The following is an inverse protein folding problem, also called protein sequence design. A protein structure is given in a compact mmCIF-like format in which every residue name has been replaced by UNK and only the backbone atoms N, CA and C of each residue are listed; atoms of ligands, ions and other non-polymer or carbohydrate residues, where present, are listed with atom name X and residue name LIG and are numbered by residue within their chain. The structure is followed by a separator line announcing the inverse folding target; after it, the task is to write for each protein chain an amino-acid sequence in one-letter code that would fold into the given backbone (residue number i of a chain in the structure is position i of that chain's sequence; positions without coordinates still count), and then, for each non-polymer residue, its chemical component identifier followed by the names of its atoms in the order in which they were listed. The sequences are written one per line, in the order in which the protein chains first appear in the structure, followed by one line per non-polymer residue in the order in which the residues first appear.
data_IF_692314332017
#
_entry.id   IF_692314332017
#
_cell.length_a   1.000
_cell.length_b   1.000
_cell.length_c   1.000
_cell.angle_alpha   90.00
_cell.angle_beta   90.00
_cell.angle_gamma   90.00
#
_symmetry.space_group_name_H-M   'P 1'
#
loop_
_entity.id
_entity.type
_entity.pdbx_description
1 polymer ?
#
# COMPACT_ATOMS: atom_id res chain seq x y z
N UNK A 1 50.99 -12.25 65.89
CA UNK A 1 51.34 -13.55 64.95
C UNK A 1 49.97 -14.44 64.84
N UNK A 2 49.29 -13.97 64.06
CA UNK A 2 49.48 -13.63 62.41
C UNK A 2 49.13 -14.82 62.03
N UNK A 3 47.95 -15.41 60.93
CA UNK A 3 47.08 -14.35 60.21
C UNK A 3 46.06 -14.95 59.59
N UNK A 4 45.23 -14.08 58.73
CA UNK A 4 44.63 -14.50 58.11
C UNK A 4 44.80 -15.13 56.67
N UNK A 5 43.58 -16.04 56.01
CA UNK A 5 44.05 -16.39 55.09
C UNK A 5 42.27 -16.86 54.48
N UNK A 6 41.94 -16.08 53.77
CA UNK A 6 40.67 -16.50 52.82
C UNK A 6 40.84 -16.77 51.51
N UNK A 7 40.75 -17.40 50.92
CA UNK A 7 40.42 -17.85 49.33
C UNK A 7 39.80 -18.85 49.32
N UNK A 8 38.36 -18.38 49.00
CA UNK A 8 37.72 -18.58 47.04
C UNK A 8 38.01 -19.00 46.52
N UNK A 9 37.14 -19.06 45.61
CA UNK A 9 37.70 -19.55 44.14
C UNK A 9 37.46 -21.35 43.95
N UNK A 10 36.67 -21.59 43.03
CA UNK A 10 36.10 -21.46 41.81
C UNK A 10 34.72 -22.37 42.03
N UNK A 11 33.62 -22.05 42.18
CA UNK A 11 32.31 -22.39 41.18
C UNK A 11 33.14 -22.49 39.52
N UNK A 12 33.03 -23.86 39.48
CA UNK A 12 33.10 -23.79 37.57
C UNK A 12 31.93 -22.99 36.99
N UNK A 13 32.27 -22.38 37.00
CA UNK A 13 31.05 -20.92 36.22
C UNK A 13 30.86 -21.88 35.00
N UNK A 14 29.70 -23.09 34.55
CA UNK A 14 29.80 -23.45 33.11
C UNK A 14 29.35 -22.10 32.12
N UNK A 15 30.39 -21.11 32.01
CA UNK A 15 30.38 -21.04 30.85
C UNK A 15 30.15 -21.59 29.48
N UNK A 16 29.31 -22.63 29.53
CA UNK A 16 29.00 -23.38 28.14
C UNK A 16 27.59 -23.28 27.80
N UNK A 17 26.48 -22.65 28.32
CA UNK A 17 24.88 -22.99 28.24
C UNK A 17 24.18 -21.82 27.83
N UNK A 18 24.82 -20.85 27.29
CA UNK A 18 23.90 -19.45 26.81
C UNK A 18 24.23 -19.12 24.99
N UNK A 19 24.02 -20.29 24.27
CA UNK A 19 24.40 -19.46 23.27
C UNK A 19 23.45 -19.63 22.17
N UNK A 20 22.11 -19.89 22.84
CA UNK A 20 20.96 -19.65 22.24
C UNK A 20 19.95 -18.54 23.39
N UNK A 21 19.59 -17.38 22.96
CA UNK A 21 18.82 -16.60 23.54
C UNK A 21 17.57 -17.04 23.98
N UNK A 22 16.91 -16.57 24.81
CA UNK A 22 15.52 -16.84 25.07
C UNK A 22 14.91 -18.00 24.10
N UNK A 23 14.29 -18.94 24.21
CA UNK A 23 13.51 -19.48 22.74
C UNK A 23 12.59 -18.66 22.15
N UNK A 24 11.99 -17.73 22.73
CA UNK A 24 11.22 -16.72 22.11
C UNK A 24 11.94 -15.94 21.28
N UNK A 25 13.53 -15.47 21.68
CA UNK A 25 13.79 -14.79 20.44
C UNK A 25 14.61 -15.68 19.27
N UNK A 26 14.36 -16.57 19.68
CA UNK A 26 15.24 -17.40 18.07
C UNK A 26 14.24 -17.37 17.44
N UNK A 27 12.84 -18.06 18.06
CA UNK A 27 11.14 -17.70 16.91
C UNK A 27 11.03 -16.61 16.29
N UNK A 28 11.59 -15.40 17.23
CA UNK A 28 11.05 -14.29 16.63
C UNK A 28 12.18 -13.87 15.88
N UNK A 29 13.63 -14.63 15.62
CA UNK A 29 14.33 -14.46 14.86
C UNK A 29 14.04 -14.94 13.41
N UNK A 30 13.32 -16.45 13.41
CA UNK A 30 13.13 -17.36 12.55
C UNK A 30 11.63 -16.77 11.93
N UNK A 31 10.73 -16.47 12.42
CA UNK A 31 9.70 -15.54 11.61
C UNK A 31 10.26 -13.99 11.40
N UNK A 32 10.86 -13.45 11.64
CA UNK A 32 11.16 -12.29 10.90
C UNK A 32 12.15 -12.85 9.50
N UNK A 33 12.25 -13.59 9.43
CA UNK A 33 12.53 -13.99 7.54
C UNK A 33 11.57 -14.94 6.82
N UNK A 34 10.51 -14.98 7.51
CA UNK A 34 9.15 -15.51 6.90
C UNK A 34 8.16 -14.18 6.22
N UNK A 35 7.73 -14.60 5.27
CA UNK A 35 6.98 -13.84 4.54
C UNK A 35 5.44 -13.31 5.34
N UNK A 36 4.92 -12.42 5.53
CA UNK A 36 3.91 -12.01 6.56
C UNK A 36 2.82 -13.01 6.35
N UNK A 37 1.98 -13.41 4.62
CA UNK A 37 0.76 -14.62 4.97
C UNK A 37 1.41 -16.02 5.28
N UNK A 38 2.82 -16.07 5.80
CA UNK A 38 3.21 -17.47 6.35
C UNK A 38 3.35 -17.44 7.68
N UNK A 39 3.57 -16.26 8.57
CA UNK A 39 3.82 -15.86 9.68
C UNK A 39 2.13 -16.01 10.62
N UNK A 40 1.14 -15.45 9.92
CA UNK A 40 -0.24 -15.18 9.83
C UNK A 40 -0.33 -16.90 10.41
N UNK A 41 -0.50 -17.33 9.44
CA UNK A 41 -0.84 -19.02 9.54
C UNK A 41 0.13 -19.66 10.85
N UNK A 42 1.30 -19.60 10.76
CA UNK A 42 2.21 -20.22 12.26
C UNK A 42 1.29 -19.74 13.48
N UNK A 43 0.90 -18.33 13.05
CA UNK A 43 0.10 -17.78 14.83
C UNK A 43 -0.29 -18.61 15.10
N UNK A 44 -1.07 -19.58 14.75
CA UNK A 44 -2.21 -20.29 14.95
C UNK A 44 -1.60 -21.43 15.58
N UNK A 45 0.02 -22.28 15.47
CA UNK A 45 0.36 -22.75 16.20
C UNK A 45 0.01 -23.14 17.80
N UNK A 46 0.63 -21.79 18.37
CA UNK A 46 0.90 -21.95 20.01
C UNK A 46 0.75 -20.84 20.48
N UNK A 47 0.98 -20.46 22.07
CA UNK A 47 0.64 -19.32 22.46
C UNK A 47 1.76 -19.02 22.24
N UNK A 48 3.20 -19.23 22.37
CA UNK A 48 4.52 -18.54 21.79
C UNK A 48 4.62 -18.30 20.43
N UNK A 49 4.55 -19.10 19.58
CA UNK A 49 4.86 -19.00 17.94
C UNK A 49 3.48 -17.56 17.62
N UNK A 50 2.36 -17.37 18.10
CA UNK A 50 1.10 -16.08 18.59
C UNK A 50 2.05 -15.34 18.84
N UNK A 51 2.61 -15.12 20.13
CA UNK A 51 2.94 -14.12 20.26
C UNK A 51 4.53 -13.56 19.88
N UNK A 52 4.89 -14.57 19.28
CA UNK A 52 6.34 -13.94 18.65
C UNK A 52 5.92 -13.47 17.54
N UNK A 53 5.03 -14.09 16.26
CA UNK A 53 4.22 -13.69 15.50
C UNK A 53 3.43 -12.27 14.99
N UNK A 54 2.36 -11.92 16.53
CA UNK A 54 2.33 -10.47 16.80
C UNK A 54 3.21 -9.47 16.48
N UNK A 55 4.42 -9.66 17.73
CA UNK A 55 5.78 -9.14 17.91
C UNK A 55 6.77 -8.62 16.53
N UNK A 56 6.66 -9.39 15.86
CA UNK A 56 7.66 -9.60 14.26
C UNK A 56 6.75 -8.92 13.69
N UNK A 57 4.88 -8.70 13.16
CA UNK A 57 4.57 -8.10 12.57
C UNK A 57 3.90 -6.22 12.95
N UNK A 58 4.42 -6.31 14.34
CA UNK A 58 4.13 -4.92 14.43
C UNK A 58 5.65 -4.05 14.23
N UNK A 59 6.73 -4.56 14.15
CA UNK A 59 7.78 -4.37 13.78
C UNK A 59 8.26 -3.78 12.54
N UNK A 60 7.06 -4.62 11.48
CA UNK A 60 7.14 -4.64 9.73
C UNK A 60 6.09 -3.71 9.32
N UNK A 61 6.57 -2.36 9.69
CA UNK A 61 5.83 -0.83 9.10
C UNK A 61 6.38 -0.83 8.46
N UNK A 62 7.53 -0.70 7.64
CA UNK A 62 8.35 -0.53 6.06
C UNK A 62 6.76 -0.60 4.70
N UNK A 63 7.13 1.02 4.41
CA UNK A 63 5.79 0.75 3.01
C UNK A 63 7.13 -0.18 1.98
N UNK A 64 6.40 -1.13 1.11
CA UNK A 64 6.86 -1.68 -0.06
C UNK A 64 5.73 -1.30 -1.16
N UNK A 65 6.52 -1.79 -2.51
CA UNK A 65 5.66 -1.47 -3.73
C UNK A 65 6.00 -2.38 -4.43
N UNK A 66 5.27 -2.88 -5.35
CA UNK A 66 5.08 -4.12 -6.22
C UNK A 66 4.61 -3.37 -7.62
N UNK A 67 6.00 -3.76 -9.12
CA UNK A 67 5.74 -3.16 -9.71
C UNK A 67 5.38 -3.90 -11.41
N UNK A 68 4.96 -4.06 -12.10
CA UNK A 68 5.50 -4.97 -13.35
C UNK A 68 5.27 -3.67 -14.82
N UNK A 69 6.20 -4.90 -15.77
CA UNK A 69 5.81 -3.79 -17.07
C UNK A 69 6.06 -4.89 -17.92
N UNK A 70 4.95 -5.58 -18.70
CA UNK A 70 5.26 -6.68 -19.93
C UNK A 70 4.14 -6.20 -20.93
N UNK A 71 4.38 -6.55 -22.10
CA UNK A 71 3.13 -6.74 -22.74
C UNK A 71 2.55 -8.42 -22.54
N UNK A 72 1.53 -8.16 -22.06
CA UNK A 72 0.62 -9.30 -21.64
C UNK A 72 -0.04 -10.04 -22.65
N UNK A 73 -0.01 -11.37 -23.13
CA UNK A 73 -0.68 -12.05 -23.43
C UNK A 73 -1.75 -12.79 -23.51
N UNK A 74 -2.15 -11.76 -21.99
CA UNK A 74 -3.39 -12.72 -21.08
C UNK A 74 -4.36 -11.17 -21.38
N UNK A 75 -5.35 -11.79 -20.91
CA UNK A 75 -6.99 -10.93 -20.83
C UNK A 75 -6.43 -10.14 -19.51
N UNK A 76 -5.83 -10.63 -18.86
CA UNK A 76 -5.79 -9.89 -17.18
C UNK A 76 -4.20 -8.80 -17.27
N UNK A 77 -4.44 -7.91 -16.40
CA UNK A 77 -3.77 -6.78 -16.47
C UNK A 77 -1.86 -7.34 -15.70
N UNK A 78 -1.44 -7.02 -16.54
CA UNK A 78 0.41 -7.59 -15.71
C UNK A 78 0.79 -7.31 -14.24
N UNK A 79 -0.41 -6.13 -13.33
CA UNK A 79 0.37 -5.81 -12.50
C UNK A 79 -0.70 -6.95 -11.58
N UNK A 80 -2.00 -7.20 -11.93
CA UNK A 80 -2.81 -8.24 -11.18
C UNK A 80 -2.04 -9.05 -10.80
N UNK A 81 -1.57 -10.28 -11.52
CA UNK A 81 -0.43 -10.86 -11.84
C UNK A 81 0.49 -10.80 -10.87
N UNK A 82 1.59 -10.00 -11.22
CA UNK A 82 2.88 -9.74 -10.42
C UNK A 82 2.64 -9.69 -8.47
N UNK A 83 0.99 -8.60 -8.52
CA UNK A 83 0.70 -8.93 -7.69
C UNK A 83 0.45 -10.37 -6.45
N UNK A 84 0.00 -10.88 -7.33
CA UNK A 84 -0.97 -12.43 -6.97
C UNK A 84 0.13 -13.01 -6.01
N UNK A 85 1.52 -13.07 -6.99
CA UNK A 85 2.74 -14.38 -6.86
C UNK A 85 3.59 -12.53 -5.66
N UNK A 86 3.72 -11.71 -5.74
CA UNK A 86 4.36 -10.78 -4.88
C UNK A 86 4.12 -10.73 -3.48
N UNK A 87 2.77 -10.29 -3.44
CA UNK A 87 1.91 -11.06 -1.72
C UNK A 87 2.26 -12.01 -1.44
N UNK A 88 2.79 -12.83 -2.18
CA UNK A 88 3.37 -14.05 -1.19
C UNK A 88 4.44 -13.93 -0.42
N UNK A 89 5.38 -12.84 -1.55
CA UNK A 89 6.67 -12.72 -0.47
C UNK A 89 6.96 -11.19 0.24
N UNK A 90 5.40 -10.64 0.44
CA UNK A 90 5.47 -9.15 1.55
C UNK A 90 5.96 -9.47 2.74
N UNK A 91 6.85 -8.58 3.68
CA UNK A 91 7.16 -8.61 4.79
C UNK A 91 6.29 -7.54 5.60
N UNK A 92 5.30 -7.27 5.25
CA UNK A 92 4.38 -6.28 5.77
C UNK A 92 2.98 -6.38 5.95
N UNK A 93 2.35 -6.62 6.63
CA UNK A 93 0.76 -6.28 6.44
C UNK A 93 0.00 -5.02 5.95
N UNK A 94 -0.38 -5.07 4.96
CA UNK A 94 -0.91 -3.74 4.54
C UNK A 94 -1.93 -2.84 5.11
N UNK A 95 -2.25 -2.17 5.63
CA UNK A 95 -3.74 -1.75 5.78
C UNK A 95 -4.22 -0.52 5.16
N UNK A 96 -3.65 -0.15 4.03
CA UNK A 96 -4.18 0.31 2.68
C UNK A 96 -3.20 0.57 1.55
N UNK A 97 -3.66 0.08 0.60
CA UNK A 97 -3.15 -0.31 -0.93
C UNK A 97 -3.19 0.87 -1.66
N UNK A 98 -2.27 1.53 -2.62
CA UNK A 98 -2.44 2.11 -3.64
C UNK A 98 -2.34 1.47 -5.29
N UNK A 99 -3.02 1.60 -6.41
CA UNK A 99 -2.97 0.57 -7.07
C UNK A 99 -3.03 1.62 -8.22
N UNK A 100 -2.06 1.69 -9.38
CA UNK A 100 -1.98 2.48 -10.02
C UNK A 100 -1.45 1.81 -11.26
N UNK A 101 -2.45 1.81 -12.57
CA UNK A 101 -2.58 0.98 -14.06
C UNK A 101 -3.15 1.84 -14.91
N UNK A 102 -2.20 1.41 -16.08
CA UNK A 102 -2.37 1.99 -17.34
C UNK A 102 -3.79 1.43 -18.33
N UNK A 103 -4.37 2.26 -18.77
CA UNK A 103 -5.62 2.07 -19.56
C UNK A 103 -6.01 0.41 -20.21
N UNK A 104 -4.75 0.21 -21.08
CA UNK A 104 -4.56 -0.43 -22.29
C UNK A 104 -5.90 -1.78 -22.22
N UNK A 105 -5.99 -2.25 -21.06
CA UNK A 105 -6.81 -3.23 -20.88
C UNK A 105 -7.78 -3.28 -20.05
N UNK A 106 -8.52 -2.42 -19.95
CA UNK A 106 -9.98 -2.15 -19.42
C UNK A 106 -10.56 -1.82 -20.52
N UNK A 107 -10.61 -1.64 -21.68
CA UNK A 107 -10.79 -1.34 -23.32
C UNK A 107 -11.13 -3.10 -23.73
N UNK A 108 -12.08 -4.11 -23.39
CA UNK A 108 -12.24 -5.08 -24.30
C UNK A 108 -12.48 -5.13 -25.52
N UNK A 109 -11.33 -6.21 -25.83
CA UNK A 109 -11.11 -6.12 -27.51
C UNK A 109 -12.03 -5.50 -28.29
N UNK A 110 -12.70 -4.50 -28.36
CA UNK A 110 -13.40 -4.09 -29.89
C UNK A 110 -12.93 -2.77 -29.95
N UNK A 111 -11.54 -2.42 -30.53
CA UNK A 111 -11.69 -0.97 -30.62
C UNK A 111 -11.04 -1.00 -32.33
N UNK A 112 -11.29 -1.76 -33.06
CA UNK A 112 -11.53 -1.73 -34.32
C UNK A 112 -11.75 -0.32 -34.71
N UNK A 113 -11.35 0.99 -34.70
CA UNK A 113 -12.24 1.67 -35.58
C UNK A 113 -13.37 2.91 -35.15
N UNK A 114 -13.32 3.46 -34.22
CA UNK A 114 -14.33 4.68 -34.42
C UNK A 114 -13.90 5.94 -33.81
N UNK A 115 -13.76 6.53 -34.56
CA UNK A 115 -13.60 8.21 -33.98
C UNK A 115 -15.24 8.79 -33.30
N UNK A 116 -15.36 9.18 -32.33
CA UNK A 116 -16.51 10.51 -31.56
C UNK A 116 -17.84 9.55 -31.31
N UNK A 117 -17.76 9.20 -30.06
CA UNK A 117 -18.75 9.28 -28.99
C UNK A 117 -18.33 8.16 -28.15
N UNK A 118 -18.36 9.18 -26.70
CA UNK A 118 -17.91 9.06 -25.27
C UNK A 118 -18.81 7.53 -25.27
N UNK A 119 -18.24 6.34 -25.61
CA UNK A 119 -18.30 5.28 -25.11
C UNK A 119 -18.15 4.87 -23.55
N UNK A 120 -18.78 4.87 -22.88
CA UNK A 120 -18.63 4.60 -21.57
C UNK A 120 -17.98 3.44 -21.04
N UNK A 121 -16.89 3.21 -21.08
CA UNK A 121 -16.92 1.97 -20.63
C UNK A 121 -17.51 1.33 -19.48
N UNK A 122 -17.77 -0.03 -19.73
CA UNK A 122 -18.86 -1.03 -19.00
C UNK A 122 -18.93 -0.87 -17.15
N UNK A 123 -19.46 -1.02 -16.46
CA UNK A 123 -19.30 -1.47 -14.65
C UNK A 123 -18.75 -2.69 -14.90
N UNK A 124 -18.91 -3.86 -15.62
CA UNK A 124 -18.22 -5.11 -15.46
C UNK A 124 -16.78 -5.39 -14.95
N UNK A 125 -15.67 -4.49 -16.13
CA UNK A 125 -14.52 -4.66 -15.83
C UNK A 125 -14.05 -4.07 -14.43
N UNK A 126 -15.11 -3.11 -13.92
CA UNK A 126 -14.51 -2.12 -12.76
C UNK A 126 -15.12 -3.03 -11.61
N UNK A 127 -15.86 -4.10 -11.54
CA UNK A 127 -16.23 -5.06 -10.51
C UNK A 127 -15.31 -6.18 -10.60
N UNK A 128 -14.80 -6.49 -11.78
CA UNK A 128 -13.78 -7.81 -11.70
C UNK A 128 -12.25 -7.23 -11.38
N UNK A 129 -12.05 -6.26 -11.40
CA UNK A 129 -10.33 -5.94 -11.11
C UNK A 129 -10.97 -5.21 -9.03
N UNK A 130 -11.74 -5.03 -8.85
CA UNK A 130 -12.28 -5.00 -7.48
C UNK A 130 -12.43 -5.94 -6.43
N UNK A 131 -12.81 -6.97 -7.33
CA UNK A 131 -13.06 -8.19 -6.74
C UNK A 131 -11.82 -9.06 -6.81
N UNK A 132 -11.23 -8.95 -7.91
CA UNK A 132 -9.64 -9.71 -7.45
C UNK A 132 -8.95 -9.25 -6.64
N UNK A 133 -8.87 -7.53 -6.08
CA UNK A 133 -8.32 -7.19 -5.15
C UNK A 133 -8.28 -7.39 -3.96
N UNK A 134 -9.73 -7.66 -3.62
CA UNK A 134 -10.53 -8.05 -2.25
C UNK A 134 -9.93 -9.28 -2.15
N UNK A 135 -9.65 -10.19 -2.94
CA UNK A 135 -9.69 -11.32 -3.11
C UNK A 135 -8.43 -11.93 -2.77
N UNK A 136 -7.29 -10.86 -2.85
CA UNK A 136 -5.81 -11.04 -2.89
C UNK A 136 -5.22 -9.95 -1.31
N UNK A 137 -6.14 -9.41 -1.11
CA UNK A 137 -5.70 -8.57 -0.03
C UNK A 137 -6.33 -8.38 1.60
N UNK A 138 -5.91 -8.56 2.58
CA UNK A 138 -6.41 -8.21 4.23
C UNK A 138 -7.70 -7.73 3.57
N UNK A 139 -8.68 -8.62 4.80
CA UNK A 139 -10.56 -8.04 4.68
C UNK A 139 -10.38 -6.67 5.31
N UNK A 140 -9.80 -5.63 6.03
CA UNK A 140 -10.16 -4.49 6.13
C UNK A 140 -8.70 -3.70 5.45
N UNK A 141 -8.10 -3.85 4.54
CA UNK A 141 -7.29 -3.37 3.97
C UNK A 141 -8.34 -2.18 2.84
N UNK A 142 -7.59 -0.95 2.90
CA UNK A 142 -8.18 0.25 2.16
C UNK A 142 -7.65 -0.39 0.63
N UNK A 143 -8.17 0.11 -0.16
CA UNK A 143 -8.26 -0.19 -1.69
C UNK A 143 -8.35 1.47 -2.37
N UNK A 144 -7.37 1.84 -2.82
CA UNK A 144 -7.77 3.17 -4.07
C UNK A 144 -6.79 2.50 -5.22
N UNK A 145 -7.33 2.11 -6.22
CA UNK A 145 -7.31 2.19 -7.77
C UNK A 145 -7.64 2.97 -8.63
N UNK A 146 -6.63 3.52 -9.63
CA UNK A 146 -6.22 4.40 -9.89
C UNK A 146 -5.73 4.11 -11.60
N UNK A 147 -6.57 4.54 -12.43
CA UNK A 147 -6.50 4.46 -13.70
C UNK A 147 -5.85 5.53 -14.82
N UNK A 148 -4.60 6.00 -15.12
CA UNK A 148 -4.07 7.03 -15.59
C UNK A 148 -3.32 6.39 -16.78
N UNK A 149 -3.09 7.32 -17.84
CA UNK A 149 -2.49 6.94 -19.39
C UNK A 149 -1.07 7.36 -18.92
N UNK A 150 -0.17 6.27 -19.34
CA UNK A 150 1.60 6.63 -19.25
C UNK A 150 1.70 6.10 -17.80
N UNK A 151 2.51 5.54 -17.37
CA UNK A 151 3.05 5.04 -15.72
C UNK A 151 4.62 5.40 -15.87
N UNK A 152 5.20 5.66 -14.93
CA UNK A 152 6.80 6.03 -13.97
C UNK A 152 6.40 5.14 -13.28
N UNK A 153 7.33 3.91 -13.39
CA UNK A 153 7.35 3.37 -12.50
C UNK A 153 9.00 2.69 -11.78
N UNK A 154 9.55 2.78 -10.69
CA UNK A 154 10.81 2.18 -9.97
C UNK A 154 10.60 0.63 -10.05
N UNK A 155 11.29 0.08 -10.83
CA UNK A 155 11.09 -1.45 -11.16
C UNK A 155 11.46 -2.25 -9.79
N UNK A 156 10.93 -3.12 -9.28
CA UNK A 156 10.84 -4.04 -7.81
C UNK A 156 12.46 -4.76 -7.91
N UNK A 157 12.94 -4.99 -9.09
CA UNK A 157 14.65 -5.95 -9.08
C UNK A 157 15.61 -5.18 -8.11
N UNK A 158 16.48 -5.49 -7.54
CA UNK A 158 17.28 -5.26 -7.09
C UNK A 158 18.64 -4.43 -8.34
N UNK A 159 18.18 -4.92 -9.25
CA UNK A 159 19.37 -4.73 -10.76
C UNK A 159 18.94 -3.19 -11.06
N UNK A 160 17.22 -2.79 -11.26
CA UNK A 160 17.03 -1.85 -11.50
C UNK A 160 16.31 -0.41 -10.57
N UNK A 161 17.45 0.04 -10.17
CA UNK A 161 17.10 1.21 -9.59
C UNK A 161 16.72 2.87 -10.33
N UNK A 162 16.62 2.69 -11.89
CA UNK A 162 16.33 4.02 -12.57
C UNK A 162 15.00 3.96 -12.74
N UNK A 163 14.06 4.74 -12.63
CA UNK A 163 12.20 5.42 -13.09
C UNK A 163 12.38 4.83 -14.67
N UNK A 164 11.83 4.25 -14.77
CA UNK A 164 10.98 3.93 -16.28
C UNK A 164 9.82 4.32 -16.60
N UNK A 165 9.77 5.24 -17.70
CA UNK A 165 8.70 5.93 -18.08
C UNK A 165 8.04 4.61 -19.56
N UNK A 166 6.75 4.47 -18.96
CA UNK A 166 6.15 3.73 -20.26
C UNK A 166 4.83 4.44 -20.36
N UNK A 167 5.22 5.12 -21.76
CA UNK A 167 4.15 5.70 -22.57
C UNK A 167 3.07 4.86 -23.52
N UNK A 168 3.55 3.78 -23.84
CA UNK A 168 2.93 2.51 -24.40
C UNK A 168 2.90 1.19 -24.05
N UNK A 169 2.19 0.60 -23.64
CA UNK A 169 2.01 -0.98 -23.37
C UNK A 169 1.73 -1.17 -21.73
N UNK A 170 1.25 -2.37 -21.59
CA UNK A 170 0.94 -2.33 -20.08
C UNK A 170 1.83 -2.63 -19.05
N UNK A 171 1.73 -1.14 -18.35
CA UNK A 171 2.78 -0.83 -16.77
C UNK A 171 1.41 -0.63 -15.60
N UNK A 172 2.25 -0.65 -14.22
CA UNK A 172 0.89 -0.35 -13.07
C UNK A 172 2.55 -0.38 -12.03
N UNK A 173 2.10 -0.07 -11.26
CA UNK A 173 2.49 -0.58 -9.91
C UNK A 173 1.64 -0.19 -8.51
N UNK A 174 1.46 -1.04 -7.46
CA UNK A 174 1.10 -0.80 -6.24
C UNK A 174 1.93 -0.13 -5.18
N UNK A 175 1.81 0.39 -4.27
CA UNK A 175 2.14 1.03 -2.96
C UNK A 175 1.50 0.32 -2.01
N UNK A 176 2.08 -0.80 -1.04
CA UNK A 176 1.41 -1.44 -0.10
C UNK A 176 1.97 -0.31 1.49
N UNK A 177 0.97 0.25 2.06
CA UNK A 177 1.14 0.92 3.09
C UNK A 177 0.56 -0.03 4.46
N UNK A 178 1.78 -0.42 5.69
CA UNK A 178 1.67 -1.32 6.65
C UNK A 178 0.73 0.14 7.94
N UNK A 179 0.49 -0.65 9.17
CA UNK A 179 0.42 0.52 10.54
C UNK A 179 1.62 1.13 10.45
N UNK A 180 2.06 2.29 10.21
CA UNK A 180 3.18 3.27 10.54
C UNK A 180 2.69 3.90 11.42
N UNK A 181 3.63 3.77 12.24
CA UNK A 181 3.28 4.65 13.67
C UNK A 181 3.68 6.00 13.20
N UNK A 182 2.83 7.36 13.97
CA UNK A 182 3.06 8.40 14.02
C UNK A 182 2.25 8.94 12.20
N UNK A 183 1.68 7.66 11.47
CA UNK A 183 1.03 8.13 10.55
C UNK A 183 -0.19 7.69 10.59
N UNK A 184 -1.03 8.24 9.79
CA UNK A 184 -2.20 8.36 9.75
C UNK A 184 -2.93 8.68 8.26
N UNK A 185 -3.12 7.62 7.39
CA UNK A 185 -3.64 7.30 6.08
C UNK A 185 -5.17 7.30 5.95
N UNK A 186 -5.75 8.79 5.43
CA UNK A 186 -8.02 8.41 5.52
C UNK A 186 -7.49 8.52 3.79
N UNK A 187 -8.46 7.75 3.41
CA UNK A 187 -9.00 7.90 2.30
C UNK A 187 -10.07 9.18 1.85
N UNK A 188 -10.13 9.49 1.29
CA UNK A 188 -11.53 10.97 0.92
C UNK A 188 -11.93 10.65 -0.69
N UNK A 189 -12.82 10.62 -0.90
CA UNK A 189 -14.06 11.09 -1.92
C UNK A 189 -14.92 11.86 -2.11
N UNK A 190 -14.17 13.05 -2.97
CA UNK A 190 -15.60 14.32 -3.04
C UNK A 190 -15.57 14.08 -4.50
N UNK A 191 -16.96 14.80 -4.87
CA UNK A 191 -17.97 14.83 -5.49
C UNK A 191 -18.62 16.51 -5.59
N UNK A 192 -19.25 17.40 -6.91
CA UNK A 192 -19.49 18.31 -6.63
C UNK A 192 -20.91 18.42 -5.75
N UNK A 193 -21.31 17.37 -4.85
CA UNK A 193 -21.79 16.97 -4.03
C UNK A 193 -22.14 16.81 -3.11
N UNK A 194 -20.50 16.56 -2.65
CA UNK A 194 -20.13 16.39 -1.05
C UNK A 194 -19.09 16.98 -0.25
N UNK A 195 -18.88 18.04 -1.45
CA UNK A 195 -17.72 18.95 -1.01
C UNK A 195 -18.32 20.19 -0.17
N UNK A 196 -18.30 19.97 1.09
CA UNK A 196 -19.18 20.76 2.29
C UNK A 196 -17.52 21.34 3.35
N UNK A 197 -17.64 22.42 3.98
CA UNK A 197 -16.86 22.32 5.34
C UNK A 197 -17.04 21.36 6.08
N UNK A 198 -18.11 20.66 6.42
CA UNK A 198 -17.77 19.67 7.63
C UNK A 198 -17.17 18.52 6.91
N UNK A 199 -17.78 18.38 5.77
CA UNK A 199 -17.39 17.28 4.77
C UNK A 199 -15.48 17.28 4.44
N UNK A 200 -14.92 18.90 4.25
CA UNK A 200 -13.37 19.18 4.62
C UNK A 200 -12.51 18.45 5.75
N UNK A 201 -13.62 18.78 6.91
CA UNK A 201 -13.22 19.13 8.34
C UNK A 201 -12.93 17.10 9.01
N UNK A 202 -14.22 16.45 8.45
CA UNK A 202 -14.12 14.45 8.78
C UNK A 202 -13.36 14.40 7.39
N UNK A 203 -12.92 14.78 6.56
CA UNK A 203 -11.72 14.37 5.62
C UNK A 203 -10.54 14.39 6.46
N UNK A 204 -10.79 15.38 7.43
CA UNK A 204 -9.05 15.86 8.16
C UNK A 204 -8.11 17.12 7.27
N UNK A 205 -9.19 17.53 6.36
CA UNK A 205 -8.49 18.63 5.47
C UNK A 205 -8.74 20.11 5.33
N UNK A 206 -9.58 20.01 6.51
CA UNK A 206 -9.66 21.52 7.40
C UNK A 206 -9.55 21.01 8.69
N UNK A 207 -8.84 22.18 9.81
CA UNK A 207 -8.65 22.37 10.84
C UNK A 207 -7.56 21.09 11.72
N UNK A 208 -6.91 20.55 10.87
CA UNK A 208 -6.08 19.30 10.97
C UNK A 208 -4.40 19.97 10.89
N UNK A 209 -4.29 20.12 12.12
CA UNK A 209 -2.29 20.36 12.62
C UNK A 209 -1.83 19.32 11.97
N UNK A 210 -2.03 18.45 12.22
CA UNK A 210 -1.27 17.03 11.62
C UNK A 210 -1.03 16.51 10.65
N UNK A 211 -1.89 17.50 9.28
CA UNK A 211 -2.18 17.04 7.92
C UNK A 211 -0.81 17.58 7.58
N UNK A 212 -0.08 16.87 6.89
CA UNK A 212 1.33 17.10 6.46
C UNK A 212 1.13 16.49 5.00
N UNK A 213 0.68 15.58 3.90
CA UNK A 213 0.47 15.40 2.86
C UNK A 213 -0.48 15.39 1.90
N UNK A 214 -1.23 15.42 1.24
CA UNK A 214 -2.57 15.10 0.37
C UNK A 214 -2.52 14.44 -1.18
N UNK A 215 -2.92 13.26 -1.36
CA UNK A 215 -2.69 12.87 -2.61
C UNK A 215 -3.58 13.14 -3.54
N UNK A 216 -3.90 14.14 -4.39
CA UNK A 216 -5.07 14.50 -4.70
C UNK A 216 -5.11 13.55 -6.54
N UNK A 217 -5.90 13.06 -6.03
CA UNK A 217 -6.30 12.50 -8.15
C UNK A 217 -7.15 13.16 -8.59
N UNK A 218 -7.72 13.69 -9.26
CA UNK A 218 -8.57 14.15 -10.22
C UNK A 218 -8.88 13.84 -11.37
N UNK A 219 -10.27 13.18 -11.28
CA UNK A 219 -11.04 12.71 -12.05
C UNK A 219 -12.08 13.22 -13.02
N UNK A 220 -12.46 13.15 -14.06
CA UNK A 220 -13.57 14.17 -14.90
C UNK A 220 -13.61 15.70 -14.74
N UNK A 221 -11.59 16.10 -15.15
CA UNK A 221 -12.11 17.40 -14.35
C UNK A 221 -12.10 18.10 -16.07
N UNK A 222 -12.12 17.73 -16.83
CA UNK A 222 -12.74 18.27 -18.21
C UNK A 222 -14.09 18.76 -18.16
N UNK A 223 -15.11 18.54 -17.13
CA UNK A 223 -16.61 19.14 -16.58
C UNK A 223 -16.56 20.48 -16.37
N UNK A 224 -17.18 20.65 -17.02
CA UNK A 224 -17.55 22.73 -16.41
C UNK A 224 -17.47 23.15 -14.65
N UNK A 225 -16.89 23.62 -14.45
CA UNK A 225 -16.76 24.17 -12.60
C UNK A 225 -15.96 23.37 -12.27
N UNK A 226 -15.34 22.19 -12.91
CA UNK A 226 -13.73 21.67 -12.08
C UNK A 226 -12.65 22.48 -11.54
N UNK A 227 -12.30 24.06 -12.18
CA UNK A 227 -11.70 24.84 -11.57
C UNK A 227 -12.23 25.31 -10.60
N UNK A 228 -13.37 25.53 -10.19
CA UNK A 228 -14.23 25.91 -9.19
C UNK A 228 -14.34 25.26 -7.95
N UNK A 229 -14.47 24.12 -8.11
CA UNK A 229 -14.54 22.86 -7.23
C UNK A 229 -12.87 22.92 -7.06
N UNK A 230 -11.65 22.39 -7.63
CA UNK A 230 -10.62 22.35 -7.09
C UNK A 230 -10.26 23.79 -6.11
N UNK A 231 -10.57 24.52 -6.62
CA UNK A 231 -10.37 26.31 -6.38
C UNK A 231 -11.20 26.28 -4.46
N UNK A 232 -11.70 25.43 -4.40
CA UNK A 232 -12.47 24.88 -3.17
C UNK A 232 -12.24 24.18 -2.27
N UNK A 233 -11.50 23.36 -3.02
CA UNK A 233 -10.89 22.34 -2.13
C UNK A 233 -10.17 22.48 -1.54
N UNK A 234 -9.32 23.46 -2.53
CA UNK A 234 -7.67 23.56 -2.72
C UNK A 234 -7.60 24.70 -1.63
N UNK A 235 -8.36 25.91 -1.18
CA UNK A 235 -8.60 27.22 -0.29
C UNK A 235 -8.43 26.90 1.29
N UNK A 236 -8.61 26.03 1.80
CA UNK A 236 -8.39 25.43 2.92
C UNK A 236 -6.49 24.97 2.78
N UNK A 237 -6.40 24.05 2.05
CA UNK A 237 -4.76 23.54 2.28
C UNK A 237 -4.00 24.57 1.71
N UNK A 238 -4.38 25.36 1.33
CA UNK A 238 -3.29 26.75 0.30
C UNK A 238 -2.83 27.56 1.35
N UNK A 239 -3.48 27.85 2.98
CA UNK A 239 -3.24 28.69 4.20
C UNK A 239 -2.24 27.67 4.93
N UNK A 240 -2.11 25.98 5.14
CA UNK A 240 -1.13 25.61 5.58
C UNK A 240 -0.10 24.77 5.14
N UNK A 241 1.20 24.40 5.28
CA UNK A 241 2.22 24.07 5.14
C UNK A 241 2.27 22.09 4.97
N UNK A 242 0.97 21.82 3.95
CA UNK A 242 0.55 20.69 3.24
C UNK A 242 1.14 20.60 2.10
N UNK A 243 1.91 19.73 1.80
CA UNK A 243 2.57 18.67 0.63
C UNK A 243 0.95 18.45 -0.20
N UNK A 244 0.92 19.14 -1.30
CA UNK A 244 -0.39 18.23 -2.35
C UNK A 244 0.54 17.48 -3.09
N UNK A 245 0.31 16.47 -3.77
CA UNK A 245 0.55 15.82 -5.08
C UNK A 245 -0.22 15.28 -5.41
N UNK A 246 -0.19 14.49 -6.95
CA UNK A 246 -1.38 13.78 -7.54
C UNK A 246 -1.48 14.50 -8.72
N UNK A 247 -2.33 14.24 -9.23
CA UNK A 247 -2.63 14.78 -11.06
C UNK A 247 -4.16 14.80 -11.36
N UNK A 248 -4.19 14.73 -12.68
CA UNK A 248 -5.42 14.04 -13.32
C UNK A 248 -5.19 12.53 -13.99
N UNK A 249 -6.40 11.97 -13.36
CA UNK A 249 -6.68 10.72 -13.84
C UNK A 249 -7.39 10.68 -14.88
N UNK A 250 -7.76 9.28 -15.55
CA UNK A 250 -8.86 9.09 -16.10
C UNK A 250 -9.83 8.77 -15.29
N UNK A 251 -9.81 7.45 -14.10
CA UNK A 251 -10.94 6.83 -13.21
C UNK A 251 -10.02 6.56 -12.21
N UNK A 252 -10.61 6.57 -10.84
CA UNK A 252 -10.31 6.29 -9.44
C UNK A 252 -11.40 5.69 -9.20
N UNK A 253 -11.38 4.37 -8.36
CA UNK A 253 -12.10 3.77 -7.53
C UNK A 253 -11.73 3.38 -6.01
N UNK A 254 -11.85 4.69 -5.33
CA UNK A 254 -11.97 4.77 -3.84
C UNK A 254 -12.99 3.83 -3.90
N UNK A 255 -12.49 3.17 -2.55
CA UNK A 255 -13.53 2.08 -1.51
C UNK A 255 -14.53 3.33 -1.11
N UNK A 256 -16.30 2.67 -1.47
CA UNK A 256 -16.91 2.89 -0.38
C UNK A 256 -17.10 2.35 0.52
N UNK A 257 -17.06 3.06 1.63
CA UNK A 257 -17.45 2.90 3.37
C UNK A 257 -18.58 3.66 3.64
N UNK A 258 -19.79 2.82 3.78
CA UNK A 258 -20.97 2.62 3.64
C UNK A 258 -20.59 3.33 5.53
#
# INVERSE_FOLDING_TARGET
MDGEGASSSAAVDSKAGFVLGNVAEVVEKILSYVPTKSVLRIASVCRLWRNCARRVLRTRQKTTWLSASESSRYEEHVLLRTMEEGLENVFLLPQMVMVMMDQEHFAGQYSSFRHKKARRCQPEDKVYVEDKLRRMLPRNCDILCIITPGIVLTPSEPACRIPQEFMEGEAGFSLLFPAMEGVHIRPFHFCKKSLTDDALEKAGLSGNPDLKVVLLFGYNAYKTGASRFLNQLLKPLGQSNVLIAGGHVERAFPQARD
#
